data_IF_009515911684
#
_entry.id   IF_009515911684
#
_cell.length_a   1.000
_cell.length_b   1.000
_cell.length_c   1.000
_cell.angle_alpha   90.00
_cell.angle_beta   90.00
_cell.angle_gamma   90.00
#
_symmetry.space_group_name_H-M   'P 1'
#
loop_
_entity.id
_entity.type
_entity.pdbx_description
1 polymer ?
#
# COMPACT_ATOMS: atom_id res chain seq x y z
N UNK A 1 8.77 -4.07 30.86
CA UNK A 1 8.01 -2.84 29.83
C UNK A 1 7.32 -3.77 28.95
N UNK A 2 5.66 -3.49 28.65
CA UNK A 2 5.18 -4.01 27.40
C UNK A 2 5.72 -3.69 26.10
N UNK A 3 5.40 -4.32 25.29
CA UNK A 3 5.41 -3.67 24.03
C UNK A 3 4.35 -2.58 23.69
N UNK A 4 3.45 -2.47 23.73
CA UNK A 4 2.60 -1.02 24.21
C UNK A 4 3.22 0.38 24.68
N UNK A 5 4.05 -0.10 25.81
CA UNK A 5 4.62 0.50 26.89
C UNK A 5 6.37 1.36 25.66
N UNK A 6 6.79 0.50 25.03
CA UNK A 6 8.08 0.51 24.29
C UNK A 6 7.68 1.06 22.91
N UNK A 7 6.57 0.89 22.44
CA UNK A 7 6.03 1.48 20.85
C UNK A 7 5.27 2.36 21.15
N UNK A 8 4.89 3.17 22.54
CA UNK A 8 4.02 4.08 22.67
C UNK A 8 3.82 5.44 21.25
N UNK A 9 4.58 5.81 21.45
CA UNK A 9 4.84 6.78 19.67
C UNK A 9 4.42 6.19 18.54
N UNK A 10 4.86 5.01 18.23
CA UNK A 10 4.41 4.33 16.53
C UNK A 10 2.93 3.81 16.74
N UNK A 11 2.84 3.81 18.11
CA UNK A 11 0.88 3.55 18.28
C UNK A 11 0.54 4.67 18.36
N UNK A 12 0.74 5.55 18.54
CA UNK A 12 0.26 7.31 18.16
C UNK A 12 -0.10 7.40 16.83
N UNK A 13 1.41 7.34 16.11
CA UNK A 13 1.64 7.46 14.91
C UNK A 13 0.50 6.40 13.50
N UNK A 14 0.13 5.57 14.30
CA UNK A 14 -0.21 4.81 13.42
C UNK A 14 -2.09 4.74 13.86
N UNK A 15 -2.60 5.28 15.08
CA UNK A 15 -3.80 6.05 15.04
C UNK A 15 -4.26 6.80 14.60
N UNK A 16 -3.41 8.21 14.20
CA UNK A 16 -3.00 9.08 13.35
C UNK A 16 -3.49 9.00 12.04
N UNK A 17 -2.58 7.87 11.07
CA UNK A 17 -2.58 7.20 10.36
C UNK A 17 -4.49 6.99 10.05
N UNK A 18 -4.77 5.99 10.81
CA UNK A 18 -5.94 5.37 10.83
C UNK A 18 -7.16 6.26 11.26
N UNK A 19 -6.94 7.59 11.53
CA UNK A 19 -7.93 8.24 11.99
C UNK A 19 -8.35 9.20 10.15
N UNK A 20 -6.82 9.63 9.81
CA UNK A 20 -6.94 10.14 8.56
C UNK A 20 -7.01 9.45 7.23
N UNK A 21 -7.24 7.90 7.04
CA UNK A 21 -7.85 7.33 6.22
C UNK A 21 -9.26 7.16 6.51
N UNK A 22 -10.16 7.62 7.91
CA UNK A 22 -11.31 7.06 7.92
C UNK A 22 -11.89 8.58 7.57
N UNK A 23 -11.08 9.77 8.16
CA UNK A 23 -11.44 11.56 7.40
C UNK A 23 -11.50 11.63 6.00
N UNK A 24 -10.40 11.24 5.45
CA UNK A 24 -10.45 11.20 3.55
C UNK A 24 -11.27 10.21 3.00
N UNK A 25 -11.92 9.35 3.95
CA UNK A 25 -13.08 8.34 3.27
C UNK A 25 -12.24 7.16 2.58
N UNK A 26 -11.27 7.08 2.67
CA UNK A 26 -10.35 5.63 2.31
C UNK A 26 -10.74 4.96 2.71
N UNK A 27 -11.16 4.75 3.53
CA UNK A 27 -11.88 3.36 4.43
C UNK A 27 -13.22 3.87 5.02
N UNK A 28 -13.98 2.83 4.89
CA UNK A 28 -15.53 2.85 5.51
C UNK A 28 -15.93 1.76 6.06
N UNK A 29 -16.78 2.09 7.36
CA UNK A 29 -16.84 0.70 8.52
C UNK A 29 -15.88 0.11 9.19
N UNK A 30 -15.77 -1.55 8.72
CA UNK A 30 -14.91 -2.34 9.20
C UNK A 30 -14.29 -2.52 8.00
N UNK A 31 -13.99 -1.90 6.80
CA UNK A 31 -12.51 -1.70 5.47
C UNK A 31 -11.94 -1.44 5.45
N UNK A 32 -10.38 -1.81 5.18
CA UNK A 32 -9.25 -1.43 5.58
C UNK A 32 -8.62 -2.09 6.30
N UNK A 33 -7.22 -2.28 6.20
CA UNK A 33 -6.77 -2.25 7.64
C UNK A 33 -4.84 -1.47 7.41
N UNK A 34 -4.57 -1.53 8.82
CA UNK A 34 -2.89 -1.67 8.15
C UNK A 34 -2.30 -2.78 9.23
N UNK A 35 -0.77 -2.35 9.02
CA UNK A 35 0.62 -3.10 9.05
C UNK A 35 1.78 -2.34 9.41
N UNK A 36 2.45 -2.45 10.60
CA UNK A 36 3.66 -2.08 10.62
C UNK A 36 4.70 -2.23 11.41
N UNK A 37 5.53 -3.33 10.94
CA UNK A 37 6.69 -3.81 11.05
C UNK A 37 7.47 -3.00 12.15
N UNK A 38 7.49 -3.29 13.59
CA UNK A 38 8.44 -2.59 14.27
C UNK A 38 10.39 -3.31 14.59
N UNK A 39 9.72 -4.76 14.67
CA UNK A 39 10.80 -5.37 14.97
C UNK A 39 10.90 -6.68 13.31
N UNK A 40 12.56 -7.17 13.48
CA UNK A 40 12.33 -8.39 12.64
C UNK A 40 10.96 -9.35 12.57
N UNK A 41 10.50 -9.43 13.85
CA UNK A 41 9.65 -10.66 14.20
C UNK A 41 8.34 -9.95 14.81
N UNK A 42 8.26 -8.22 14.87
CA UNK A 42 7.23 -8.38 15.57
C UNK A 42 6.36 -6.57 14.64
N UNK A 43 5.35 -7.34 14.31
CA UNK A 43 4.47 -6.00 13.84
C UNK A 43 2.73 -6.00 14.78
N UNK A 44 2.76 -4.40 14.63
CA UNK A 44 1.69 -3.80 15.30
C UNK A 44 0.42 -4.01 13.96
N UNK A 45 -0.66 -3.88 14.02
CA UNK A 45 -1.38 -4.27 13.15
C UNK A 45 -2.93 -3.92 13.43
N UNK A 46 -4.20 -3.45 12.59
CA UNK A 46 -5.20 -3.07 13.13
C UNK A 46 -6.26 -4.14 13.51
N UNK A 47 -7.10 -4.60 14.52
CA UNK A 47 -8.12 -5.41 15.10
C UNK A 47 -9.40 -5.06 13.79
N UNK A 48 -9.72 -6.89 13.42
CA UNK A 48 -10.90 -6.81 13.24
C UNK A 48 -12.11 -6.00 13.03
N UNK A 49 -12.96 -5.45 13.03
CA UNK A 49 -14.57 -5.07 13.02
C UNK A 49 -14.77 -3.48 13.42
N UNK A 50 -13.47 -3.06 13.49
CA UNK A 50 -13.73 -2.12 13.86
C UNK A 50 -13.62 -0.65 12.95
N UNK A 51 -14.22 0.20 13.10
CA UNK A 51 -13.44 1.53 12.07
C UNK A 51 -12.36 2.55 12.06
N UNK A 52 -11.78 2.26 11.73
CA UNK A 52 -10.03 3.13 11.47
C UNK A 52 -10.37 4.03 12.29
N UNK A 53 -11.67 5.25 12.05
CA UNK A 53 -11.28 6.40 12.67
C UNK A 53 -11.82 6.23 14.24
N UNK A 54 -12.09 5.60 14.91
CA UNK A 54 -12.46 4.93 16.40
C UNK A 54 -12.36 3.84 17.03
N UNK A 55 -10.83 3.67 16.25
CA UNK A 55 -9.81 2.35 17.20
C UNK A 55 -8.73 3.45 17.58
N UNK A 56 -8.87 2.86 19.28
CA UNK A 56 -7.95 3.34 20.29
C UNK A 56 -6.92 2.72 20.44
N UNK A 57 -5.99 3.22 21.54
CA UNK A 57 -4.58 2.47 21.97
C UNK A 57 -4.74 1.03 21.95
N UNK A 58 -6.11 0.62 23.42
CA UNK A 58 -6.01 -0.85 23.80
C UNK A 58 -6.67 -1.45 22.61
N UNK A 59 -7.04 -1.03 21.33
CA UNK A 59 -7.45 -2.00 20.52
C UNK A 59 -6.54 -2.63 19.68
N UNK A 60 -5.15 -1.70 19.40
CA UNK A 60 -4.37 -2.52 18.86
C UNK A 60 -4.03 -3.93 19.53
N UNK A 61 -2.96 -4.32 18.17
CA UNK A 61 -2.56 -5.89 18.25
C UNK A 61 -1.17 -6.29 18.03
N UNK A 62 0.02 -6.31 19.06
CA UNK A 62 0.79 -6.84 18.37
C UNK A 62 0.80 -8.68 17.77
N UNK A 63 1.53 -8.75 16.75
CA UNK A 63 1.48 -10.19 16.23
C UNK A 63 3.18 -10.32 15.79
N UNK A 64 3.68 -11.32 15.69
CA UNK A 64 4.44 -12.51 15.11
C UNK A 64 4.02 -12.72 13.89
N UNK A 65 5.93 -13.02 13.11
CA UNK A 65 5.72 -13.20 11.56
C UNK A 65 4.34 -14.84 11.47
N UNK A 66 4.54 -15.37 12.00
CA UNK A 66 3.59 -16.31 12.26
C UNK A 66 1.98 -16.09 12.28
N UNK A 67 1.17 -14.51 12.62
CA UNK A 67 0.31 -14.52 13.08
C UNK A 67 -0.46 -14.57 14.20
N UNK A 68 1.00 -14.89 15.19
CA UNK A 68 0.58 -15.18 16.64
C UNK A 68 0.52 -14.02 17.68
N UNK A 69 -0.68 -13.70 18.24
CA UNK A 69 -1.08 -12.47 19.13
C UNK A 69 0.02 -12.76 20.38
N UNK A 70 0.90 -11.72 20.18
CA UNK A 70 1.89 -11.61 21.51
C UNK A 70 1.42 -10.59 22.06
N UNK A 71 0.61 -9.62 22.36
CA UNK A 71 0.18 -8.62 23.24
C UNK A 71 -0.99 -7.68 22.33
N UNK A 72 -2.23 -7.29 22.77
CA UNK A 72 -3.66 -6.93 22.82
C UNK A 72 -4.40 -7.91 23.52
N UNK A 73 -5.85 -7.30 23.28
CA UNK A 73 -6.88 -7.98 23.73
C UNK A 73 -7.69 -8.50 22.57
N UNK A 74 -7.86 -8.06 21.41
CA UNK A 74 -8.87 -8.28 19.91
C UNK A 74 -7.77 -9.20 18.99
N UNK A 75 -8.86 -9.52 18.19
CA UNK A 75 -8.47 -10.30 17.44
C UNK A 75 -7.67 -9.55 15.99
N UNK A 76 -6.45 -9.96 15.46
CA UNK A 76 -5.96 -9.03 14.28
C UNK A 76 -7.23 -9.08 13.31
N UNK A 77 -6.99 -8.58 11.98
CA UNK A 77 -7.78 -7.95 10.85
C UNK A 77 -8.03 -9.51 10.11
N UNK A 78 -8.65 -9.86 9.91
CA UNK A 78 -8.81 -11.63 9.03
C UNK A 78 -8.26 -11.47 7.52
N UNK A 79 -7.47 -10.16 7.52
CA UNK A 79 -6.48 -10.11 6.31
C UNK A 79 -4.90 -10.30 6.77
N UNK A 80 -4.44 -10.73 7.97
CA UNK A 80 -3.20 -10.78 8.21
C UNK A 80 -2.47 -12.29 7.65
N UNK A 81 -2.56 -12.95 6.80
CA UNK A 81 -2.45 -13.71 5.75
C UNK A 81 -1.77 -12.86 4.83
N UNK A 82 -2.03 -11.94 4.38
CA UNK A 82 -1.49 -10.74 3.03
C UNK A 82 -0.84 -10.04 3.90
N UNK A 83 -0.60 -9.72 5.16
CA UNK A 83 0.53 -9.17 5.64
C UNK A 83 1.77 -10.02 6.15
N UNK A 84 1.25 -11.26 6.39
CA UNK A 84 2.22 -12.04 6.69
C UNK A 84 2.90 -12.26 5.43
N UNK A 85 2.52 -13.11 3.98
CA UNK A 85 3.23 -12.88 3.04
C UNK A 85 4.03 -11.81 2.66
N UNK A 86 3.35 -10.40 2.75
CA UNK A 86 4.38 -9.08 2.25
C UNK A 86 5.27 -9.32 2.89
N UNK A 87 5.21 -9.35 4.45
CA UNK A 87 6.27 -9.06 5.42
C UNK A 87 7.58 -10.18 5.33
N UNK A 88 6.81 -11.13 5.09
CA UNK A 88 7.59 -12.85 4.79
C UNK A 88 8.64 -12.57 3.42
N UNK A 89 8.38 -12.13 2.74
CA UNK A 89 8.62 -12.34 0.38
C UNK A 89 9.57 -10.82 0.79
N UNK A 90 9.53 -9.46 1.26
CA UNK A 90 9.74 -8.25 1.12
C UNK A 90 10.14 -7.55 2.82
N UNK A 91 11.49 -7.93 3.11
CA UNK A 91 11.95 -7.74 4.32
C UNK A 91 12.26 -6.44 4.33
N UNK A 92 12.38 -5.81 3.59
CA UNK A 92 12.62 -4.41 3.18
C UNK A 92 11.83 -3.49 4.01
N UNK A 93 10.47 -4.38 3.85
CA UNK A 93 9.02 -3.45 3.67
C UNK A 93 8.92 -3.47 5.39
N UNK A 94 8.52 -2.15 5.86
CA UNK A 94 8.29 -1.35 7.40
C UNK A 94 6.78 -1.75 7.59
N UNK A 95 6.16 -1.28 6.40
CA UNK A 95 4.52 -0.77 6.57
C UNK A 95 3.86 -1.58 5.35
N UNK A 96 2.30 -1.09 5.54
CA UNK A 96 1.59 -1.81 4.65
C UNK A 96 -0.04 -1.56 4.98
N UNK A 97 -0.47 -0.78 4.27
CA UNK A 97 -2.02 -0.45 4.16
C UNK A 97 -2.97 -0.50 3.04
N UNK A 98 -3.96 -1.42 3.67
CA UNK A 98 -5.02 -1.20 2.66
C UNK A 98 -6.00 -0.98 3.28
N UNK A 99 -6.77 -0.07 1.86
CA UNK A 99 -7.60 0.96 1.83
C UNK A 99 -8.77 1.23 0.75
N UNK A 100 -9.71 1.92 0.56
CA UNK A 100 -10.86 1.86 -0.53
C UNK A 100 -10.93 3.07 -0.74
N UNK A 101 -9.88 3.96 -1.43
CA UNK A 101 -9.71 5.20 -1.86
C UNK A 101 -11.08 5.29 -2.99
N UNK A 102 -11.71 6.31 -3.51
CA UNK A 102 -12.95 6.03 -4.04
C UNK A 102 -12.33 6.42 -5.70
N UNK A 103 -11.62 7.13 -6.64
CA UNK A 103 -10.78 7.80 -7.45
C UNK A 103 -10.07 6.45 -8.28
N UNK A 104 -9.21 6.05 -7.06
CA UNK A 104 -8.34 4.91 -7.28
C UNK A 104 -8.72 3.50 -7.17
N UNK A 105 -10.15 3.19 -6.53
CA UNK A 105 -10.91 1.80 -6.55
C UNK A 105 -11.76 1.62 -7.92
N UNK A 106 -11.87 3.03 -8.58
CA UNK A 106 -12.48 3.06 -10.10
C UNK A 106 -11.66 2.32 -10.71
N UNK A 107 -10.29 1.98 -11.03
CA UNK A 107 -9.65 1.16 -11.57
C UNK A 107 -9.30 -0.13 -11.49
N UNK A 108 -9.47 -1.08 -9.78
CA UNK A 108 -10.14 -1.80 -9.18
C UNK A 108 -11.11 -2.81 -10.02
N UNK A 109 -12.42 -1.74 -10.36
CA UNK A 109 -13.83 -2.40 -11.22
C UNK A 109 -13.62 -2.14 -12.66
N UNK A 110 -12.95 -1.45 -13.21
CA UNK A 110 -12.73 -1.00 -14.69
C UNK A 110 -12.33 -2.44 -15.18
N UNK A 111 -12.88 -2.60 -16.60
CA UNK A 111 -12.57 -3.43 -17.63
C UNK A 111 -11.70 -2.62 -18.44
N UNK A 112 -10.79 -3.46 -19.29
CA UNK A 112 -9.86 -2.86 -20.54
C UNK A 112 -8.25 -2.30 -19.55
N UNK A 113 -7.61 -1.68 -20.29
CA UNK A 113 -6.50 -0.94 -19.77
C UNK A 113 -6.09 -0.46 -18.87
N UNK A 114 -5.74 -0.63 -17.78
CA UNK A 114 -5.15 -0.39 -16.33
C UNK A 114 -3.86 0.75 -16.28
N UNK A 115 -4.94 2.05 -16.53
CA UNK A 115 -4.22 3.40 -17.33
C UNK A 115 -2.84 3.95 -16.19
N UNK A 116 -3.08 2.85 -14.08
CA UNK A 116 -1.96 3.16 -13.18
C UNK A 116 -0.94 2.33 -13.61
N UNK A 117 -1.04 1.49 -14.60
CA UNK A 117 0.37 1.15 -15.02
C UNK A 117 1.31 1.98 -15.87
N UNK A 118 0.86 3.32 -16.36
CA UNK A 118 1.03 4.19 -17.37
C UNK A 118 2.23 5.20 -16.37
N UNK A 119 3.10 6.02 -17.10
CA UNK A 119 3.51 6.68 -16.41
C UNK A 119 2.90 8.52 -16.77
N UNK A 120 2.34 8.89 -15.98
CA UNK A 120 1.07 9.86 -16.25
C UNK A 120 1.79 11.46 -15.41
N UNK A 121 2.28 11.20 -14.54
CA UNK A 121 2.42 12.35 -13.49
C UNK A 121 4.12 12.05 -13.01
N UNK A 122 4.86 12.76 -13.12
CA UNK A 122 6.24 12.99 -12.53
C UNK A 122 6.10 11.81 -11.00
N UNK A 123 5.50 12.80 -10.52
CA UNK A 123 4.89 12.45 -8.21
C UNK A 123 4.92 10.93 -8.52
N UNK A 124 3.69 10.43 -9.34
CA UNK A 124 3.13 9.15 -9.31
C UNK A 124 4.11 8.19 -9.73
N UNK A 125 5.02 8.55 -11.09
CA UNK A 125 5.95 7.75 -11.91
C UNK A 125 7.14 7.58 -11.00
N UNK A 126 7.33 8.90 -9.62
CA UNK A 126 9.10 8.65 -9.18
C UNK A 126 9.00 8.23 -7.36
N UNK A 127 7.31 8.37 -7.43
CA UNK A 127 7.23 7.86 -5.54
C UNK A 127 6.54 7.00 -5.45
N UNK A 128 5.15 6.21 -6.06
CA UNK A 128 4.25 4.97 -5.71
C UNK A 128 4.65 4.17 -7.22
N UNK A 129 5.13 4.58 -8.74
CA UNK A 129 5.20 3.41 -9.30
C UNK A 129 4.20 3.06 -10.10
N UNK A 130 4.16 1.64 -11.10
CA UNK A 130 3.13 0.98 -11.48
C UNK A 130 2.14 0.65 -10.60
N UNK A 131 0.71 0.49 -10.65
CA UNK A 131 -0.22 -0.24 -10.04
C UNK A 131 -0.76 -1.78 -10.25
N UNK A 132 -0.22 -2.24 -10.50
CA UNK A 132 -0.38 -4.24 -11.06
C UNK A 132 -2.26 -4.12 -10.63
N UNK A 133 -3.46 -4.76 -11.28
CA UNK A 133 -4.51 -5.91 -10.69
C UNK A 133 -3.96 -6.78 -10.38
N UNK A 134 -4.29 -7.24 -9.07
CA UNK A 134 -4.03 -8.40 -8.42
C UNK A 134 -5.29 -8.98 -8.66
N UNK A 135 -5.36 -10.65 -9.39
CA UNK A 135 -6.53 -11.23 -9.34
C UNK A 135 -7.07 -11.35 -8.42
N UNK A 136 -8.73 -11.59 -8.74
CA UNK A 136 -9.47 -11.50 -7.96
C UNK A 136 -10.04 -12.69 -6.60
N UNK A 137 -9.65 -12.44 -5.50
CA UNK A 137 -9.62 -13.83 -4.33
C UNK A 137 -10.52 -13.30 -3.21
N UNK A 138 -11.44 -14.24 -2.87
CA UNK A 138 -12.07 -13.61 -1.74
C UNK A 138 -11.66 -13.37 -0.29
N UNK A 139 -12.11 -11.98 0.19
CA UNK A 139 -11.78 -11.47 0.96
C UNK A 139 -11.81 -12.63 2.37
N UNK A 140 -10.14 -12.00 3.08
CA UNK A 140 -9.98 -12.90 4.38
C UNK A 140 -9.40 -14.29 4.18
N UNK A 141 -9.01 -14.43 2.91
CA UNK A 141 -8.76 -16.05 2.51
C UNK A 141 -7.03 -15.73 2.38
N UNK A 142 -6.81 -17.13 2.40
CA UNK A 142 -4.81 -17.20 2.19
C UNK A 142 -5.21 -17.43 0.27
N UNK A 143 -5.82 -17.90 -0.42
CA UNK A 143 -5.95 -17.58 -1.58
C UNK A 143 -5.64 -15.90 -1.77
N UNK A 144 -6.46 -14.78 -1.46
CA UNK A 144 -6.32 -13.81 -2.09
C UNK A 144 -4.48 -13.02 -1.37
N UNK A 145 -4.63 -14.06 -0.42
CA UNK A 145 -3.09 -13.54 0.33
C UNK A 145 -1.70 -14.14 -1.12
N UNK A 146 -2.43 -15.15 -1.61
CA UNK A 146 -1.43 -15.83 -2.20
C UNK A 146 -1.17 -15.12 -3.72
N UNK A 147 -2.11 -15.04 -4.26
CA UNK A 147 -2.51 -13.94 -5.58
C UNK A 147 -1.34 -13.18 -5.79
N UNK A 148 -0.94 -12.13 -4.64
CA UNK A 148 -0.01 -10.80 -4.33
C UNK A 148 1.81 -11.53 -5.03
N UNK A 149 1.79 -13.03 -4.81
CA UNK A 149 3.12 -13.17 -4.45
C UNK A 149 3.64 -13.35 -6.10
N UNK A 150 3.47 -13.42 -7.34
CA UNK A 150 4.10 -13.14 -8.65
C UNK A 150 4.09 -11.22 -8.79
N UNK A 151 3.91 -10.65 -7.52
CA UNK A 151 3.78 -8.93 -7.84
C UNK A 151 4.98 -8.40 -7.20
N UNK A 152 4.56 -9.09 -5.73
CA UNK A 152 5.64 -8.64 -4.77
C UNK A 152 7.08 -8.20 -4.86
N UNK A 153 7.68 -8.91 -5.87
CA UNK A 153 9.34 -8.43 -5.91
C UNK A 153 9.05 -7.30 -6.60
N UNK A 154 8.39 -6.97 -8.06
CA UNK A 154 8.43 -5.84 -8.63
C UNK A 154 8.11 -4.39 -7.86
N UNK A 155 6.49 -4.55 -7.48
CA UNK A 155 5.73 -3.20 -7.10
C UNK A 155 5.62 -3.13 -5.68
N UNK A 156 5.22 -2.20 -5.23
CA UNK A 156 5.04 -1.24 -4.19
C UNK A 156 3.33 -1.08 -3.74
N UNK A 157 2.49 -1.43 -4.70
CA UNK A 157 1.24 -0.61 -4.96
C UNK A 157 0.52 -1.46 -5.80
N UNK A 158 -0.65 -1.75 -5.15
CA UNK A 158 -1.33 -3.26 -5.82
C UNK A 158 -3.09 -2.94 -5.72
N UNK A 159 -3.75 -2.63 -6.98
CA UNK A 159 -4.61 -2.99 -7.15
C UNK A 159 -5.11 -4.23 -7.28
N UNK A 160 -6.55 -4.49 -5.81
CA UNK A 160 -7.24 -6.31 -5.88
C UNK A 160 -8.00 -5.64 -6.57
N UNK A 161 -8.46 -6.73 -7.48
CA UNK A 161 -9.52 -6.61 -8.44
C UNK A 161 -10.68 -6.47 -7.68
N UNK A 162 -12.08 -5.66 -8.00
CA UNK A 162 -13.31 -5.85 -7.29
C UNK A 162 -13.26 -5.29 -6.50
N UNK A 163 -12.38 -4.99 -5.58
CA UNK A 163 -12.13 -4.90 -3.80
C UNK A 163 -10.95 -3.61 -3.19
N UNK A 164 -9.78 -3.25 -3.64
CA UNK A 164 -9.01 -1.75 -2.89
C UNK A 164 -7.85 -1.74 -3.54
N UNK A 165 -7.52 -1.14 -2.66
CA UNK A 165 -5.49 -0.69 -2.77
C UNK A 165 -5.05 -1.60 -1.87
N UNK A 166 -3.84 -1.63 -2.12
CA UNK A 166 -2.52 -1.76 -1.21
C UNK A 166 -1.73 -1.12 -1.70
N UNK A 167 -0.77 -0.47 -0.62
CA UNK A 167 0.46 -0.27 -0.69
C UNK A 167 1.31 -0.26 0.48
N UNK A 168 2.65 -1.04 0.06
CA UNK A 168 3.27 -1.06 1.28
C UNK A 168 4.87 0.30 1.16
N UNK A 169 5.69 0.44 2.02
CA UNK A 169 6.65 0.83 1.94
C UNK A 169 7.50 0.52 3.22
N UNK A 170 9.06 1.03 2.78
CA UNK A 170 9.96 0.44 3.81
C UNK A 170 10.43 1.71 4.29
N UNK A 171 9.90 3.14 4.41
CA UNK A 171 9.70 4.20 4.91
C UNK A 171 8.76 4.36 6.34
N UNK A 172 8.03 3.59 6.91
CA UNK A 172 7.18 3.57 8.07
C UNK A 172 5.50 4.11 7.54
N UNK A 173 4.56 4.22 8.42
CA UNK A 173 3.50 4.11 8.21
C UNK A 173 3.20 5.58 7.49
N UNK A 174 3.33 6.69 8.06
CA UNK A 174 3.27 8.23 7.02
C UNK A 174 3.50 7.51 5.93
N UNK A 175 4.67 7.21 5.57
CA UNK A 175 5.11 7.67 4.21
C UNK A 175 4.19 6.16 3.11
N UNK A 176 3.51 5.17 3.74
CA UNK A 176 2.68 4.30 3.29
C UNK A 176 1.29 5.53 2.70
N UNK A 177 1.03 6.47 3.75
CA UNK A 177 -0.20 7.30 3.65
C UNK A 177 -0.31 8.61 2.43
N UNK A 178 1.01 8.65 2.77
CA UNK A 178 1.30 9.66 1.47
C UNK A 178 1.55 9.45 0.32
N UNK A 179 1.64 7.95 0.13
CA UNK A 179 2.02 7.09 -1.35
C UNK A 179 0.05 7.32 -1.64
N UNK A 180 -0.57 6.67 -1.04
CA UNK A 180 -2.02 6.54 -0.75
C UNK A 180 -2.60 8.00 -1.14
N UNK A 181 -2.18 9.35 -0.71
CA UNK A 181 -2.99 10.37 -1.30
C UNK A 181 -2.27 10.88 -2.53
N UNK A 182 -1.01 11.08 -2.72
CA UNK A 182 -0.32 10.90 -4.36
C UNK A 182 -1.09 9.72 -5.42
N UNK A 183 -1.37 8.62 -4.81
CA UNK A 183 -2.03 7.76 -5.75
C UNK A 183 -3.70 8.38 -6.42
N UNK A 184 -4.11 8.76 -4.87
CA UNK A 184 -5.79 9.16 -4.64
C UNK A 184 -5.88 10.57 -5.93
N UNK A 185 -5.18 11.44 -5.55
CA UNK A 185 -4.98 12.75 -6.54
C UNK A 185 -4.74 12.53 -7.92
N UNK A 186 -3.66 11.74 -8.12
CA UNK A 186 -3.67 10.92 -9.02
C UNK A 186 -4.78 10.47 -10.17
N UNK A 187 -5.48 9.35 -9.88
CA UNK A 187 -6.88 8.68 -10.17
C UNK A 187 -7.51 9.52 -10.39
N UNK A 188 -7.83 11.01 -8.86
CA UNK A 188 -9.25 11.95 -9.64
C UNK A 188 -8.97 12.37 -10.53
N UNK A 189 -7.66 13.11 -11.04
CA UNK A 189 -7.21 13.50 -12.45
C UNK A 189 -7.05 12.59 -13.31
N UNK A 190 -7.12 11.52 -13.28
CA UNK A 190 -6.96 10.33 -14.39
C UNK A 190 -8.59 9.89 -15.06
N UNK A 191 -9.37 9.80 -14.02
CA UNK A 191 -10.71 9.74 -13.90
C UNK A 191 -11.84 11.35 -14.75
N UNK A 192 -11.32 12.18 -14.01
CA UNK A 192 -11.82 13.50 -14.91
C UNK A 192 -11.06 13.23 -16.10
N UNK A 193 -10.25 13.14 -16.63
CA UNK A 193 -9.45 13.29 -17.62
C UNK A 193 -10.01 12.40 -18.49
N UNK A 194 -10.31 11.02 -18.48
CA UNK A 194 -10.90 9.90 -19.31
C UNK A 194 -12.20 10.75 -20.03
N UNK A 195 -12.77 11.52 -18.96
CA UNK A 195 -13.98 12.14 -19.50
C UNK A 195 -14.13 13.54 -20.62
N UNK A 196 -12.97 13.82 -21.08
CA UNK A 196 -12.56 15.05 -21.45
C UNK A 196 -11.84 14.91 -22.70
N UNK A 197 -11.12 13.06 -23.30
CA UNK A 197 -10.34 12.50 -23.99
C UNK A 197 -9.28 11.78 -24.00
N UNK A 198 -8.55 11.37 -24.85
CA UNK A 198 -7.31 10.10 -24.41
C UNK A 198 -6.11 11.21 -23.30
N UNK A 199 -5.68 9.94 -22.13
CA UNK A 199 -4.60 10.62 -21.67
C UNK A 199 -3.22 10.37 -22.33
N UNK A 200 -2.74 11.56 -22.11
CA UNK A 200 -1.18 11.93 -22.35
C UNK A 200 -0.11 11.21 -21.55
N UNK A 201 0.42 10.08 -21.87
CA UNK A 201 1.51 9.23 -21.41
C UNK A 201 2.89 10.22 -20.83
N UNK A 202 3.61 10.21 -19.90
CA UNK A 202 5.05 10.96 -20.01
C UNK A 202 5.79 9.64 -21.19
N UNK A 203 6.77 10.47 -22.06
CA UNK A 203 7.17 9.88 -22.79
C UNK A 203 8.17 8.64 -22.35
N UNK A 204 9.26 8.42 -23.40
CA UNK A 204 10.48 6.93 -22.72
C UNK A 204 11.16 7.61 -22.01
N UNK A 205 11.26 9.00 -23.02
CA UNK A 205 12.62 9.64 -22.98
C UNK A 205 12.59 10.28 -21.60
N UNK A 206 11.38 11.33 -21.88
CA UNK A 206 11.52 12.35 -20.32
C UNK A 206 11.28 11.08 -19.01
N UNK A 207 10.69 9.78 -18.78
CA UNK A 207 11.01 8.92 -18.22
C UNK A 207 12.42 8.35 -17.64
N UNK A 208 12.98 8.03 -18.55
CA UNK A 208 14.58 8.10 -18.69
C UNK A 208 15.54 9.40 -18.05
N UNK A 209 14.78 10.89 -18.21
CA UNK A 209 15.25 12.09 -17.48
C UNK A 209 14.64 11.60 -15.69
N UNK A 210 14.05 11.31 -15.47
CA UNK A 210 13.28 11.14 -14.10
C UNK A 210 14.33 10.48 -13.61
N UNK A 211 14.63 8.77 -14.12
CA UNK A 211 15.30 7.67 -13.41
C UNK A 211 16.70 8.37 -13.53
N UNK A 212 17.34 9.10 -14.18
CA UNK A 212 18.45 9.85 -14.33
C UNK A 212 18.51 10.54 -12.54
N UNK A 213 17.42 11.39 -12.74
CA UNK A 213 17.28 12.79 -11.49
C UNK A 213 17.20 11.58 -10.22
N UNK A 214 16.32 10.59 -10.35
CA UNK A 214 16.50 9.69 -9.09
C UNK A 214 17.40 8.91 -8.58
N UNK A 215 18.37 8.57 -9.13
CA UNK A 215 19.67 7.94 -9.05
C UNK A 215 20.96 9.31 -8.73
N UNK A 216 20.61 10.76 -9.74
CA UNK A 216 21.69 12.02 -8.64
C UNK A 216 20.77 11.94 -7.54
N UNK A 217 19.89 11.75 -7.03
CA UNK A 217 19.40 12.37 -5.48
C UNK A 217 19.51 11.03 -4.68
N UNK A 218 19.88 9.79 -5.13
CA UNK A 218 20.15 8.43 -4.27
C UNK A 218 18.59 8.42 -3.70
N UNK A 219 17.12 8.38 -4.62
CA UNK A 219 15.90 8.15 -4.78
C UNK A 219 15.82 6.53 -4.81
N UNK A 220 15.34 5.63 -3.65
CA UNK A 220 15.25 4.24 -4.01
C UNK A 220 14.27 3.87 -5.04
N UNK A 221 14.24 3.17 -6.31
CA UNK A 221 13.29 2.48 -6.77
C UNK A 221 12.61 1.27 -6.43
N UNK A 222 11.60 1.59 -7.09
CA UNK A 222 10.57 0.25 -6.22
C UNK A 222 10.83 -1.30 -6.53
N UNK A 223 9.96 -2.15 -5.68
CA UNK A 223 10.13 -3.38 -5.87
C UNK A 223 11.14 -3.90 -4.94
N UNK A 224 11.84 -5.02 -5.23
CA UNK A 224 12.35 -5.52 -3.97
C UNK A 224 14.19 -4.68 -4.19
N UNK A 225 14.60 -4.53 -3.30
CA UNK A 225 16.03 -4.27 -3.45
C UNK A 225 16.72 -5.11 -4.63
N UNK A 226 17.63 -4.08 -5.77
CA UNK A 226 18.13 -4.21 -6.88
C UNK A 226 17.42 -5.32 -7.60
N UNK A 227 15.71 -5.63 -7.75
CA UNK A 227 14.96 -6.21 -8.41
C UNK A 227 14.93 -5.34 -9.85
N UNK A 228 14.36 -4.20 -9.64
CA UNK A 228 14.29 -3.45 -10.27
C UNK A 228 15.65 -2.31 -11.00
N UNK A 229 15.52 -2.29 -12.01
CA UNK A 229 17.25 -1.46 -12.66
C UNK A 229 17.11 -0.06 -13.27
N UNK A 230 15.47 0.18 -13.47
CA UNK A 230 15.35 1.71 -14.10
C UNK A 230 13.60 1.96 -14.00
N UNK A 231 13.71 2.76 -13.97
CA UNK A 231 11.80 3.02 -14.40
C UNK A 231 11.65 2.93 -15.78
N UNK A 232 12.47 2.60 -16.68
CA UNK A 232 12.04 2.95 -18.00
C UNK A 232 11.79 0.94 -18.17
N UNK A 233 12.82 0.72 -17.77
CA UNK A 233 12.74 -0.72 -17.51
C UNK A 233 11.01 -1.29 -16.82
N UNK A 234 10.87 -0.57 -15.90
CA UNK A 234 9.83 -1.12 -14.76
C UNK A 234 8.36 -0.24 -15.73
N UNK A 235 7.73 0.99 -16.60
CA UNK A 235 7.32 0.88 -17.13
C UNK A 235 7.22 0.61 -19.24
N UNK A 236 8.11 0.51 -19.26
CA UNK A 236 8.23 0.01 -20.64
C UNK A 236 8.81 -1.31 -21.85
N UNK A 237 8.83 -2.59 -20.31
CA UNK A 237 9.50 -3.51 -20.77
C UNK A 237 8.21 -4.42 -21.40
#
# INVERSE_FOLDING_TARGET
MSYAEKYEQQMKEFLQVCRRLSENMYVTSHGGNLAWRLEQDLILITPTKLNKGDIRREDLVFIDLNGKRIEGQREPTGETPMYLNFFGQRKDISSVIHCHPPFTNAFAVMQGENRLMRPTFPETTTEVGPVPVVPYGEPLTQKLADNFLPFLRKYNAFLMENHGLVIMSPEGIYRTLELIEILEVTSQSLVAALSCGEIKEISREDVQDLDNTMRTRNLPLFGAPGEIKSLVDLYFA
#
